data_IF_699508602877
#
_entry.id   IF_699508602877
#
_cell.length_a   1.000
_cell.length_b   1.000
_cell.length_c   1.000
_cell.angle_alpha   90.00
_cell.angle_beta   90.00
_cell.angle_gamma   90.00
#
_symmetry.space_group_name_H-M   'P 1'
#
loop_
_entity.id
_entity.type
_entity.pdbx_description
1 polymer ?
#
# COMPACT_ATOMS: atom_id res chain seq x y z
N UNK A 1 -2.28 31.07 2.24
CA UNK A 1 -1.33 29.98 3.39
C UNK A 1 -0.37 29.40 2.54
N UNK A 2 1.23 29.23 2.68
CA UNK A 2 2.03 28.72 1.74
C UNK A 2 2.01 27.50 2.67
N UNK A 3 1.91 26.12 2.56
CA UNK A 3 2.09 24.93 3.28
C UNK A 3 3.28 24.44 3.04
N UNK A 4 3.86 24.81 4.64
CA UNK A 4 5.51 24.30 4.59
C UNK A 4 6.10 22.82 4.69
N UNK A 5 6.66 22.33 3.91
CA UNK A 5 7.32 21.19 3.73
C UNK A 5 8.58 21.37 4.44
N UNK A 6 9.44 20.25 5.00
CA UNK A 6 8.45 18.70 5.06
C UNK A 6 7.28 19.06 6.31
N UNK A 7 5.92 18.27 6.39
CA UNK A 7 5.39 17.76 7.60
C UNK A 7 4.81 16.50 7.60
N UNK A 8 4.78 15.89 9.09
CA UNK A 8 4.60 14.60 9.61
C UNK A 8 3.05 14.43 9.00
N UNK A 9 2.97 13.58 8.15
CA UNK A 9 1.76 12.74 7.87
C UNK A 9 1.30 11.56 8.94
N UNK A 10 2.05 10.61 9.72
CA UNK A 10 1.81 9.58 10.36
C UNK A 10 3.35 9.01 10.93
N UNK A 11 2.72 9.10 11.97
CA UNK A 11 4.22 7.97 13.34
C UNK A 11 3.69 7.18 13.31
N UNK A 12 4.42 6.08 13.16
CA UNK A 12 3.96 4.54 13.98
C UNK A 12 5.06 4.00 14.64
N UNK A 13 5.04 3.15 14.96
CA UNK A 13 6.01 2.44 16.22
C UNK A 13 7.73 1.90 15.37
N UNK A 14 7.42 1.59 13.91
CA UNK A 14 8.58 1.33 13.11
C UNK A 14 8.71 2.78 11.91
N UNK A 15 8.22 3.44 11.42
CA UNK A 15 7.85 4.26 10.38
C UNK A 15 7.44 5.46 11.08
N UNK A 16 8.02 6.60 10.48
CA UNK A 16 7.63 8.07 9.99
C UNK A 16 7.36 8.13 8.67
N UNK A 17 5.75 9.00 8.35
CA UNK A 17 5.79 9.05 6.96
C UNK A 17 5.57 10.71 6.97
N UNK A 18 5.93 11.40 6.44
CA UNK A 18 6.40 12.78 5.89
C UNK A 18 5.87 13.18 4.62
N UNK A 19 5.09 14.52 4.38
CA UNK A 19 5.34 14.73 3.37
C UNK A 19 6.57 16.04 2.78
N UNK A 20 6.93 15.67 1.55
CA UNK A 20 8.22 16.22 1.28
C UNK A 20 7.23 17.34 0.20
N UNK A 21 6.61 17.66 -0.12
CA UNK A 21 5.87 18.09 -1.29
C UNK A 21 4.23 18.03 -1.69
N UNK A 22 3.32 18.56 -2.32
CA UNK A 22 1.87 18.72 -3.05
C UNK A 22 1.72 16.76 -3.87
N UNK A 23 3.05 16.26 -3.80
CA UNK A 23 3.32 15.35 -4.88
C UNK A 23 3.38 14.22 -4.63
N UNK A 24 5.15 13.88 -3.51
CA UNK A 24 5.97 13.11 -2.78
C UNK A 24 5.60 13.07 -1.08
N UNK A 25 5.82 11.95 -0.84
CA UNK A 25 5.80 11.26 0.77
C UNK A 25 7.25 10.95 0.73
N UNK A 26 8.04 10.65 2.05
CA UNK A 26 9.05 9.77 2.35
C UNK A 26 8.20 9.27 3.77
N UNK A 27 8.97 7.81 3.71
CA UNK A 27 8.69 6.96 4.79
C UNK A 27 10.11 6.55 5.38
N UNK A 28 10.36 6.92 6.32
CA UNK A 28 11.49 7.60 7.18
C UNK A 28 11.44 5.69 8.20
N UNK A 29 12.14 4.87 8.39
CA UNK A 29 12.59 3.96 8.87
C UNK A 29 12.94 4.09 10.30
N UNK A 30 12.59 3.94 11.60
CA UNK A 30 12.96 4.05 12.83
C UNK A 30 12.66 2.61 13.94
N UNK A 31 13.96 2.41 13.92
CA UNK A 31 13.90 1.05 15.03
C UNK A 31 14.17 -0.14 14.30
N UNK A 32 14.37 -1.30 14.54
CA UNK A 32 13.99 -2.55 13.94
C UNK A 32 12.81 -2.87 13.66
N UNK A 33 12.69 -3.10 12.37
CA UNK A 33 11.80 -3.00 11.59
C UNK A 33 11.28 -4.62 10.69
N UNK A 34 10.22 -5.31 10.34
CA UNK A 34 9.70 -6.52 9.59
C UNK A 34 10.64 -6.50 8.22
N UNK A 35 10.74 -5.53 7.77
CA UNK A 35 11.04 -5.03 6.55
C UNK A 35 11.94 -4.08 6.54
N UNK A 36 13.15 -4.39 5.63
CA UNK A 36 13.99 -2.88 5.26
C UNK A 36 13.76 -1.90 3.89
N UNK A 37 14.04 -0.60 4.31
CA UNK A 37 13.87 0.43 3.27
C UNK A 37 14.37 -0.60 1.36
N UNK A 38 15.92 -1.23 1.35
CA UNK A 38 15.94 -1.44 0.34
C UNK A 38 14.83 -2.48 -0.47
N UNK A 39 14.78 -3.41 0.66
CA UNK A 39 13.78 -4.59 0.34
C UNK A 39 12.16 -4.26 0.02
N UNK A 40 11.65 -3.14 0.39
CA UNK A 40 10.52 -2.54 0.33
C UNK A 40 10.24 -2.00 -1.41
N UNK A 41 11.59 -1.02 -1.18
CA UNK A 41 11.53 -0.56 -2.06
C UNK A 41 12.13 -1.30 -3.67
N UNK A 42 12.28 -2.60 -3.65
CA UNK A 42 12.17 -3.40 -4.68
C UNK A 42 11.03 -4.28 -4.73
N UNK A 43 9.96 -4.48 -3.98
CA UNK A 43 8.82 -4.44 -3.92
C UNK A 43 7.45 -3.98 -4.92
N UNK A 44 8.18 -2.49 -4.00
CA UNK A 44 7.83 -1.94 -4.88
C UNK A 44 7.37 -1.26 -6.02
N UNK A 45 8.80 -1.07 -6.70
CA UNK A 45 9.65 -1.33 -8.18
C UNK A 45 8.79 -2.21 -9.01
N UNK A 46 8.82 -3.45 -7.84
CA UNK A 46 8.06 -4.64 -8.97
C UNK A 46 6.92 -4.82 -9.58
N UNK A 47 6.04 -4.37 -8.25
CA UNK A 47 4.11 -3.83 -8.95
C UNK A 47 4.16 -3.19 -9.72
N UNK A 48 4.79 -2.11 -9.32
CA UNK A 48 4.90 -0.84 -10.34
C UNK A 48 5.13 -1.11 -12.11
N UNK A 49 6.22 -1.96 -12.27
CA UNK A 49 6.31 -2.78 -13.49
C UNK A 49 5.21 -3.75 -14.11
N UNK A 50 4.52 -3.92 -13.50
CA UNK A 50 3.08 -4.77 -13.66
C UNK A 50 2.14 -3.66 -13.63
N UNK A 51 1.41 -2.95 -12.89
CA UNK A 51 0.49 -1.80 -12.89
C UNK A 51 0.37 -1.02 -12.18
N UNK A 52 -0.49 0.18 -11.99
CA UNK A 52 -0.41 0.85 -11.27
C UNK A 52 -1.30 1.03 -9.65
N UNK A 53 -2.36 -0.28 -9.09
CA UNK A 53 -2.12 -0.42 -7.84
C UNK A 53 -1.86 -0.08 -7.26
N UNK A 54 -0.04 -0.49 -6.52
CA UNK A 54 0.66 -0.32 -5.90
C UNK A 54 1.21 1.11 -5.88
N UNK A 55 1.00 1.91 -4.49
CA UNK A 55 1.82 3.22 -4.44
C UNK A 55 3.42 3.45 -5.40
N UNK A 56 3.26 4.57 -6.30
CA UNK A 56 4.40 4.39 -7.02
C UNK A 56 5.74 4.89 -6.27
N UNK A 57 6.86 4.18 -6.38
CA UNK A 57 7.85 4.61 -5.92
C UNK A 57 9.02 5.57 -7.07
N UNK A 58 9.69 6.70 -6.25
CA UNK A 58 9.93 7.87 -7.02
C UNK A 58 11.75 7.43 -6.37
N UNK A 59 12.11 7.10 -5.41
CA UNK A 59 14.03 7.01 -5.34
C UNK A 59 13.80 6.64 -3.98
N UNK A 60 15.02 6.14 -3.58
CA UNK A 60 15.82 6.16 -2.14
C UNK A 60 16.44 7.52 -2.01
N UNK A 61 16.43 8.27 -1.00
CA UNK A 61 17.07 9.49 -0.07
C UNK A 61 17.49 9.22 0.95
N UNK A 62 17.69 10.26 1.79
CA UNK A 62 18.55 10.91 2.62
C UNK A 62 17.83 11.97 3.47
N UNK A 63 17.15 11.62 4.63
CA UNK A 63 16.61 12.81 5.39
C UNK A 63 17.55 12.81 6.75
N UNK A 64 18.14 14.56 6.74
CA UNK A 64 18.57 14.85 7.66
C UNK A 64 20.20 13.49 8.31
N UNK A 65 20.07 13.07 10.04
CA UNK A 65 21.03 12.43 10.33
C UNK A 65 19.82 11.14 10.67
N UNK A 66 18.50 11.22 10.38
CA UNK A 66 17.62 10.42 10.69
C UNK A 66 17.51 8.90 9.75
N UNK A 67 19.11 9.23 8.38
CA UNK A 67 19.10 8.06 7.69
C UNK A 67 18.34 7.82 6.44
N UNK A 68 17.61 6.52 5.44
CA UNK A 68 17.17 6.54 4.75
C UNK A 68 16.19 6.38 4.80
N UNK A 69 15.53 7.53 3.50
CA UNK A 69 14.30 7.36 3.58
C UNK A 69 13.60 6.74 2.27
N UNK A 70 12.75 6.32 2.21
CA UNK A 70 11.60 5.52 0.91
C UNK A 70 10.72 6.94 0.75
N UNK A 71 10.76 7.52 -1.02
CA UNK A 71 10.17 8.30 -1.44
C UNK A 71 9.11 7.79 -2.32
N UNK A 72 7.81 8.13 -2.33
CA UNK A 72 6.80 7.85 -3.47
C UNK A 72 6.02 8.65 -3.13
N UNK A 73 5.11 8.39 -4.37
CA UNK A 73 3.74 9.36 -4.82
C UNK A 73 3.00 9.57 -3.56
N UNK A 74 2.55 10.70 -3.40
CA UNK A 74 1.71 11.30 -2.33
C UNK A 74 0.32 11.15 -3.09
N UNK A 75 -0.48 10.21 -2.13
CA UNK A 75 -1.83 9.79 -2.44
C UNK A 75 -2.49 10.51 -1.76
N UNK A 76 -3.93 10.87 -1.82
CA UNK A 76 -5.30 11.82 -1.13
C UNK A 76 -6.27 10.75 -1.10
N UNK A 77 -6.22 10.25 0.18
CA UNK A 77 -7.22 8.90 0.24
C UNK A 77 -8.63 9.91 0.73
N UNK A 78 -9.90 9.30 -0.48
CA UNK A 78 -10.84 9.57 -0.02
C UNK A 78 -11.79 8.87 0.88
N UNK A 79 -13.13 9.12 1.64
CA UNK A 79 -14.00 8.82 2.02
C UNK A 79 -14.37 7.68 1.47
N UNK A 80 -14.38 6.03 1.68
CA UNK A 80 -14.83 4.83 0.62
C UNK A 80 -16.94 4.87 0.39
N UNK A 81 -17.54 6.10 0.63
CA UNK A 81 -18.61 6.14 0.14
C UNK A 81 -18.88 7.33 -0.60
N UNK A 82 -17.64 8.05 -1.08
CA UNK A 82 -17.98 9.07 -1.70
C UNK A 82 -18.51 8.67 -2.99
N UNK A 83 -18.18 7.22 -3.24
CA UNK A 83 -19.17 7.42 -4.83
C UNK A 83 -20.15 6.71 -4.29
N UNK A 84 -21.33 6.31 -5.49
CA UNK A 84 -22.49 5.75 -5.75
C UNK A 84 -22.38 4.75 -5.71
N UNK A 85 -23.10 3.70 -5.59
CA UNK A 85 -22.77 2.27 -5.59
C UNK A 85 -22.39 1.42 -6.47
N UNK A 86 -23.06 1.53 -7.62
CA UNK A 86 -22.59 1.17 -9.30
C UNK A 86 -21.19 2.03 -9.57
N UNK A 87 -20.93 2.98 -9.04
CA UNK A 87 -19.44 2.78 -9.45
C UNK A 87 -18.30 2.49 -8.65
N UNK A 88 -18.81 2.27 -7.32
CA UNK A 88 -18.25 1.02 -6.16
C UNK A 88 -17.80 -0.14 -6.87
N UNK A 89 -18.43 -0.25 -7.36
CA UNK A 89 -18.73 -1.72 -7.94
C UNK A 89 -17.74 -1.76 -9.19
N UNK A 90 -18.03 -1.19 -10.35
CA UNK A 90 -16.53 -0.94 -10.93
C UNK A 90 -15.26 -0.53 -10.98
N UNK A 91 -14.95 -0.20 -9.71
CA UNK A 91 -13.84 0.48 -8.82
C UNK A 91 -12.96 -1.04 -8.43
N UNK A 92 -13.84 -1.61 -7.72
CA UNK A 92 -13.80 -3.34 -7.45
C UNK A 92 -13.44 -4.52 -8.48
N UNK A 93 -14.03 -4.10 -9.57
CA UNK A 93 -13.51 -5.29 -10.48
C UNK A 93 -12.78 -5.04 -11.05
N UNK A 94 -12.14 -3.54 -11.18
CA UNK A 94 -10.89 -3.51 -11.50
C UNK A 94 -9.53 -3.26 -10.73
N UNK A 95 -9.97 -3.19 -9.67
CA UNK A 95 -9.40 -3.57 -8.31
C UNK A 95 -9.07 -5.05 -8.04
N UNK A 96 -9.80 -5.83 -8.16
CA UNK A 96 -9.44 -7.24 -8.49
C UNK A 96 -8.73 -7.75 -9.67
N UNK A 97 -9.05 -6.95 -10.63
CA UNK A 97 -8.31 -7.54 -12.29
C UNK A 97 -6.78 -7.29 -12.29
N UNK A 98 -6.49 -5.98 -11.50
CA UNK A 98 -5.46 -5.45 -11.13
C UNK A 98 -4.13 -6.49 -9.93
N UNK A 99 -5.01 -6.66 -8.80
CA UNK A 99 -4.58 -7.69 -7.82
C UNK A 99 -4.30 -8.68 -8.48
N UNK A 100 -5.20 -9.37 -9.59
CA UNK A 100 -4.53 -10.60 -10.25
C UNK A 100 -3.40 -10.55 -10.69
N UNK A 101 -3.60 -9.20 -11.37
CA UNK A 101 -2.10 -8.99 -11.98
C UNK A 101 -1.32 -9.43 -12.00
N UNK A 102 -0.94 -8.68 -10.67
CA UNK A 102 -0.15 -8.71 -9.30
C UNK A 102 0.22 -10.40 -9.24
N UNK A 103 -0.54 -11.17 -8.85
CA UNK A 103 -0.55 -12.70 -8.44
C UNK A 103 0.26 -12.97 -9.23
N UNK A 104 -0.26 -13.07 -10.66
CA UNK A 104 0.24 -13.73 -11.85
C UNK A 104 1.46 -13.77 -12.24
N UNK A 105 2.35 -12.33 -12.02
CA UNK A 105 3.54 -11.76 -11.87
C UNK A 105 4.46 -12.05 -11.02
N UNK A 106 4.06 -12.79 -9.65
CA UNK A 106 4.53 -13.19 -8.17
C UNK A 106 4.95 -12.30 -7.59
N UNK A 107 3.72 -11.08 -7.46
CA UNK A 107 3.42 -10.48 -5.99
C UNK A 107 2.30 -10.83 -5.46
N UNK A 108 2.42 -10.61 -4.32
CA UNK A 108 1.11 -10.62 -3.01
C UNK A 108 1.49 -9.56 -1.93
N UNK A 109 0.44 -8.87 -1.42
CA UNK A 109 0.65 -7.79 -1.32
C UNK A 109 0.42 -8.09 0.84
N UNK A 110 0.08 -9.01 1.31
CA UNK A 110 -0.37 -10.00 2.24
C UNK A 110 -0.51 -8.84 3.42
N UNK A 111 -1.25 -7.20 2.93
CA UNK A 111 -1.72 -6.54 4.17
C UNK A 111 -2.95 -6.07 3.82
N UNK A 112 -4.16 -6.77 3.18
CA UNK A 112 -5.20 -5.59 2.93
C UNK A 112 -5.87 -5.65 4.15
N UNK A 113 -5.87 -6.56 5.21
CA UNK A 113 -6.64 -6.16 5.87
C UNK A 113 -5.92 -6.08 7.79
N UNK A 114 -6.08 -5.13 8.41
CA UNK A 114 -5.51 -5.34 9.94
C UNK A 114 -6.05 -6.25 10.66
N UNK A 115 -5.34 -7.28 11.69
CA UNK A 115 -5.99 -8.24 12.26
C UNK A 115 -7.04 -7.27 13.64
N UNK A 116 -7.85 -7.83 13.73
CA UNK A 116 -9.20 -7.41 14.53
C UNK A 116 -8.54 -6.81 16.04
N UNK A 117 -7.56 -7.63 16.34
CA UNK A 117 -6.68 -7.34 17.79
C UNK A 117 -5.52 -5.85 17.46
N UNK A 118 -5.47 -5.96 16.41
CA UNK A 118 -4.36 -4.57 16.34
C UNK A 118 -5.16 -3.59 16.30
N UNK A 119 -4.76 -2.21 17.02
CA UNK A 119 -5.41 -0.60 17.22
C UNK A 119 -5.46 -0.26 15.59
N UNK A 120 -6.21 0.92 14.83
CA UNK A 120 -6.41 1.07 13.77
C UNK A 120 -7.61 0.74 13.14
N UNK A 121 -7.61 1.21 11.41
CA UNK A 121 -8.55 1.14 10.70
C UNK A 121 -8.24 -0.39 9.51
N UNK A 122 -9.40 -1.07 9.66
CA UNK A 122 -9.49 -2.42 9.26
C UNK A 122 -8.48 -2.62 7.97
N UNK A 123 -8.89 -1.88 7.28
CA UNK A 123 -8.09 -1.46 5.80
C UNK A 123 -7.39 -0.50 5.32
N UNK A 124 -6.61 -0.30 6.44
CA UNK A 124 -5.84 1.69 6.57
C UNK A 124 -4.65 0.85 5.61
N UNK A 125 -4.43 0.08 4.67
CA UNK A 125 -3.35 -0.08 3.54
C UNK A 125 -4.06 0.43 2.20
N UNK A 126 -5.43 0.32 1.98
CA UNK A 126 -6.17 0.35 1.19
C UNK A 126 -6.80 1.93 0.63
N UNK A 127 -6.18 2.49 -0.13
CA UNK A 127 -6.96 3.78 -0.44
C UNK A 127 -7.95 3.84 -1.31
N UNK A 128 -9.19 4.55 -1.90
CA UNK A 128 -10.17 4.75 -2.46
C UNK A 128 -9.32 6.35 -2.86
N UNK A 129 -8.75 6.62 -4.13
CA UNK A 129 -8.42 7.90 -4.68
C UNK A 129 -9.53 8.75 -5.84
N UNK A 130 -9.00 9.82 -6.64
CA UNK A 130 -9.58 10.56 -7.71
C UNK A 130 -9.76 9.34 -8.81
N UNK A 131 -8.68 8.96 -8.83
CA UNK A 131 -8.17 7.66 -10.00
C UNK A 131 -8.67 6.34 -9.52
N UNK A 132 -8.83 5.92 -8.67
CA UNK A 132 -8.92 4.77 -8.29
C UNK A 132 -8.68 4.15 -6.57
N UNK A 133 -8.78 2.66 -6.81
CA UNK A 133 -8.27 2.30 -5.29
C UNK A 133 -6.41 1.81 -6.07
N UNK A 134 -6.12 2.04 -4.38
CA UNK A 134 -4.88 2.02 -4.31
C UNK A 134 -4.02 1.39 -3.00
N UNK A 135 -3.23 0.44 -3.15
CA UNK A 135 -2.63 0.05 -1.93
C UNK A 135 -1.40 0.52 -2.13
N UNK A 136 -0.95 0.53 -0.46
CA UNK A 136 0.02 1.36 0.74
C UNK A 136 1.15 0.05 0.82
N UNK A 137 2.22 0.74 1.71
CA UNK A 137 2.93 -0.26 2.29
C UNK A 137 3.17 -1.62 2.30
N UNK A 138 3.85 -1.71 1.45
CA UNK A 138 4.45 -3.23 0.84
C UNK A 138 5.74 -3.94 1.78
N UNK A 139 5.51 -3.56 2.64
CA UNK A 139 7.22 -3.75 3.83
C UNK A 139 6.90 -5.59 3.86
N UNK A 140 5.69 -5.89 4.06
CA UNK A 140 5.70 -7.29 4.55
C UNK A 140 5.12 -8.20 3.24
N UNK A 141 5.19 -7.46 2.13
CA UNK A 141 4.79 -8.11 0.40
C UNK A 141 5.58 -9.15 0.08
N UNK A 142 5.25 -10.45 -0.51
CA UNK A 142 5.81 -11.22 -0.80
C UNK A 142 6.18 -11.32 -2.70
N UNK A 143 7.54 -11.67 -2.68
CA UNK A 143 8.08 -12.00 -4.42
C UNK A 143 7.94 -13.36 -4.30
N UNK A 144 7.51 -14.11 -5.38
CA UNK A 144 7.09 -15.59 -5.53
C UNK A 144 8.79 -15.91 -5.35
N UNK A 145 9.36 -15.28 -6.12
CA UNK A 145 10.93 -15.62 -6.29
C UNK A 145 11.39 -15.74 -4.90
N UNK A 146 11.10 -15.17 -4.01
CA UNK A 146 11.71 -15.37 -3.11
C UNK A 146 11.41 -16.05 -1.93
N UNK A 147 9.75 -16.54 -1.98
CA UNK A 147 9.35 -17.59 -0.80
C UNK A 147 9.44 -18.85 -1.37
N UNK A 148 9.16 -18.64 -2.55
CA UNK A 148 8.87 -20.19 -3.32
C UNK A 148 7.67 -20.21 -3.91
N UNK A 149 6.88 -21.54 -4.73
CA UNK A 149 5.79 -21.11 -5.06
C UNK A 149 4.83 -21.94 -4.39
N UNK A 150 4.83 -22.39 -3.05
CA UNK A 150 3.95 -23.30 -2.63
C UNK A 150 3.52 -22.06 -1.32
N UNK A 151 4.52 -21.67 -0.74
CA UNK A 151 4.21 -20.68 0.16
C UNK A 151 3.31 -19.59 -0.44
N UNK A 152 4.00 -19.19 -1.60
CA UNK A 152 3.73 -17.37 -2.46
C UNK A 152 1.86 -17.96 -2.59
N UNK A 153 1.52 -19.24 -3.16
CA UNK A 153 0.17 -19.55 -3.57
C UNK A 153 -0.86 -19.94 -2.24
N UNK A 154 -0.38 -20.15 -0.84
CA UNK A 154 -1.20 -19.78 0.27
C UNK A 154 -1.58 -18.17 0.78
N UNK A 155 -0.56 -17.27 0.51
CA UNK A 155 -0.68 -16.06 0.04
C UNK A 155 -1.38 -15.44 -0.66
N UNK A 156 -1.36 -15.79 -1.89
CA UNK A 156 -2.62 -15.24 -2.75
C UNK A 156 -3.52 -15.54 -2.20
N UNK A 157 -4.11 -16.97 -1.78
CA UNK A 157 -5.45 -17.75 -1.36
C UNK A 157 -5.77 -16.77 -0.21
N UNK A 158 -4.82 -16.55 1.06
CA UNK A 158 -5.37 -15.41 2.19
C UNK A 158 -5.93 -14.06 1.36
N UNK A 159 -4.65 -13.46 0.54
CA UNK A 159 -5.20 -12.24 0.40
C UNK A 159 -6.55 -11.90 -0.75
N UNK A 160 -6.33 -13.13 -1.20
CA UNK A 160 -8.18 -13.13 -1.89
C UNK A 160 -9.17 -13.18 -0.95
N UNK A 161 -9.11 -13.70 0.40
CA UNK A 161 -10.20 -13.90 1.48
C UNK A 161 -10.35 -12.58 1.76
N UNK A 162 -8.62 -11.67 2.22
CA UNK A 162 -9.10 -10.56 2.38
C UNK A 162 -9.74 -9.35 1.75
N UNK A 163 -10.16 -9.58 -0.08
CA UNK A 163 -10.41 -8.71 -0.66
C UNK A 163 -11.71 -8.90 -0.55
N UNK A 164 -12.27 -10.58 -0.22
CA UNK A 164 -13.64 -10.70 -0.48
C UNK A 164 -14.36 -9.61 0.98
N UNK A 165 -13.58 -9.69 1.80
CA UNK A 165 -13.93 -9.23 3.14
C UNK A 165 -14.20 -7.58 2.96
N UNK A 166 -13.37 -6.87 2.00
CA UNK A 166 -13.34 -5.69 1.57
C UNK A 166 -14.19 -5.51 0.88
N UNK A 167 -14.43 -6.43 -0.20
CA UNK A 167 -15.97 -6.14 -0.87
C UNK A 167 -16.97 -6.21 -0.42
N UNK A 168 -16.90 -6.90 0.37
CA UNK A 168 -18.14 -6.86 1.58
C UNK A 168 -18.54 -5.26 2.22
N UNK A 169 -17.23 -5.07 2.76
CA UNK A 169 -17.45 -3.72 3.28
C UNK A 169 -17.71 -2.43 2.51
N UNK A 170 -16.54 -2.13 1.72
CA UNK A 170 -16.73 -1.42 0.28
C UNK A 170 -18.04 -1.18 -0.17
N UNK A 171 -18.60 -2.35 -0.32
CA UNK A 171 -20.07 -2.44 -1.29
C UNK A 171 -21.40 -2.22 0.12
N UNK A 172 -20.85 -2.19 1.06
CA UNK A 172 -22.32 -2.31 2.38
C UNK A 172 -23.02 -0.74 2.32
N UNK A 173 -24.35 -0.42 2.68
CA UNK A 173 -24.71 0.51 2.76
C UNK A 173 -24.14 1.47 3.48
#
# INVERSE_FOLDING_TARGET
>A
MTKRYPRTLSSGANNTVIALSETEVGKIFTGDTRSDIGSEAEKMKFANAVNGLVVKFVRLDVFGSEGEMLVMERLFPMDFRAYEFERRELLLDVFEDELKQLHRAGFAHRDLRRPSDMPGLTFDNIFLTPTGIRLIDVGISALKSQVGEQLFERFVEQEMNEFELFRTFFLSR
#
